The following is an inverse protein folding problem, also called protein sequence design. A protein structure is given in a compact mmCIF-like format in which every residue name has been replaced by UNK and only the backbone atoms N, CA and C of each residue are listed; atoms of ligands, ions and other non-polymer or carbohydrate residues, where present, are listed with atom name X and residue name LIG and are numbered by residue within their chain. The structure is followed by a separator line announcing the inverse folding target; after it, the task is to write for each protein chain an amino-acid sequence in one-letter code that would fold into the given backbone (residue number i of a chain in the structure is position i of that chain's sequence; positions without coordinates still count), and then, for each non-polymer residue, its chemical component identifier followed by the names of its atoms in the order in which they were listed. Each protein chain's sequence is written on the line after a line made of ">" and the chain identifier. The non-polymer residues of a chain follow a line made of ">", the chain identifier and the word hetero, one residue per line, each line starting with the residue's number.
data_IF_332051191560
#
_entry.id   IF_332051191560
#
_cell.length_a   1.000
_cell.length_b   1.000
_cell.length_c   1.000
_cell.angle_alpha   90.00
_cell.angle_beta   90.00
_cell.angle_gamma   90.00
#
_symmetry.space_group_name_H-M   'P 1'
#
loop_
_entity.id
_entity.type
_entity.pdbx_description
1 polymer ?
#
# COMPACT_ATOMS: atom_id res chain seq x y z
N UNK A 1 -9.58 -2.74 -30.19
CA UNK A 1 -10.25 -2.15 -29.71
C UNK A 1 -9.73 -0.92 -29.26
N UNK A 2 -9.77 0.14 -29.17
CA UNK A 2 -9.40 1.37 -28.72
C UNK A 2 -9.31 1.72 -27.39
N UNK A 3 -7.93 1.90 -26.79
CA UNK A 3 -8.47 2.66 -25.40
C UNK A 3 -9.60 3.46 -25.04
N UNK A 4 -9.96 4.21 -25.79
CA UNK A 4 -11.01 5.65 -25.52
C UNK A 4 -11.97 4.73 -25.63
N UNK A 5 -12.33 3.84 -26.61
CA UNK A 5 -13.60 3.14 -26.88
C UNK A 5 -13.93 2.68 -25.41
N UNK A 6 -12.59 1.99 -25.27
CA UNK A 6 -12.62 1.14 -23.74
C UNK A 6 -13.23 1.58 -22.48
N UNK A 7 -12.59 3.17 -22.41
CA UNK A 7 -12.82 3.86 -21.35
C UNK A 7 -14.35 4.34 -21.63
N UNK A 8 -15.04 5.06 -22.73
CA UNK A 8 -16.54 5.12 -23.09
C UNK A 8 -17.24 4.02 -22.04
N UNK A 9 -17.23 2.66 -22.90
CA UNK A 9 -17.99 1.74 -22.37
C UNK A 9 -17.92 1.57 -20.97
N UNK A 10 -16.85 1.30 -20.68
CA UNK A 10 -16.68 0.80 -19.23
C UNK A 10 -17.55 2.33 -17.96
N UNK A 11 -17.39 3.07 -18.45
CA UNK A 11 -17.81 4.35 -17.47
C UNK A 11 -19.12 4.46 -17.99
N UNK A 12 -19.80 3.65 -18.54
CA UNK A 12 -21.19 3.67 -19.19
C UNK A 12 -21.89 3.01 -17.84
N UNK A 13 -21.48 2.25 -17.27
CA UNK A 13 -21.67 1.07 -15.95
C UNK A 13 -22.06 1.77 -14.75
N UNK A 14 -23.28 2.09 -14.27
CA UNK A 14 -23.63 2.69 -12.98
C UNK A 14 -22.41 2.27 -11.91
N UNK A 15 -21.88 3.23 -11.32
CA UNK A 15 -20.82 2.88 -10.47
C UNK A 15 -19.04 2.70 -10.67
N UNK A 16 -18.93 2.73 -11.47
CA UNK A 16 -17.58 2.73 -12.04
C UNK A 16 -17.50 4.49 -12.32
N UNK A 17 -16.30 4.87 -11.98
CA UNK A 17 -15.61 6.05 -12.14
C UNK A 17 -14.69 6.03 -13.05
N UNK A 18 -13.82 6.63 -13.58
CA UNK A 18 -12.67 6.94 -14.69
C UNK A 18 -11.69 6.46 -13.73
N UNK A 19 -11.56 6.45 -12.26
CA UNK A 19 -10.26 5.90 -12.23
C UNK A 19 -10.22 4.41 -11.64
N UNK A 20 -11.32 4.52 -11.39
CA UNK A 20 -12.09 2.47 -11.44
C UNK A 20 -11.29 1.93 -13.24
N UNK A 21 -11.58 2.60 -14.33
CA UNK A 21 -11.80 2.47 -15.40
C UNK A 21 -10.02 1.97 -15.71
N UNK A 22 -9.31 3.34 -15.37
CA UNK A 22 -7.83 3.15 -15.33
C UNK A 22 -6.75 2.19 -14.78
N UNK A 23 -7.40 1.66 -13.38
CA UNK A 23 -7.25 0.70 -12.67
C UNK A 23 -7.53 -0.28 -13.50
N UNK A 24 -8.77 -0.90 -13.98
CA UNK A 24 -8.77 -1.86 -14.70
C UNK A 24 -8.09 -2.52 -15.95
N UNK A 25 -7.58 -1.11 -16.46
CA UNK A 25 -6.90 -1.34 -18.03
C UNK A 25 -5.41 -1.29 -17.71
N UNK A 26 -4.95 -0.77 -16.47
CA UNK A 26 -3.78 -1.31 -15.76
C UNK A 26 -3.26 -2.72 -15.73
N UNK A 27 -4.41 -3.11 -14.38
CA UNK A 27 -4.08 -4.14 -13.74
C UNK A 27 -4.57 -5.34 -14.58
N UNK A 28 -5.72 -5.41 -15.12
CA UNK A 28 -6.68 -6.40 -15.71
C UNK A 28 -6.50 -6.45 -17.25
N UNK A 29 -5.84 -5.56 -17.75
CA UNK A 29 -5.82 -5.41 -19.58
C UNK A 29 -4.14 -5.13 -19.36
N UNK A 30 -3.40 -4.99 -18.74
CA UNK A 30 -1.78 -4.92 -18.94
C UNK A 30 -1.52 -3.71 -20.06
N UNK A 31 -2.44 -2.57 -19.96
CA UNK A 31 -2.05 -1.33 -20.88
C UNK A 31 -0.70 -0.62 -20.58
N UNK A 32 0.03 -0.32 -21.61
CA UNK A 32 1.28 -0.20 -21.56
C UNK A 32 1.27 1.71 -21.16
N UNK A 33 0.42 2.40 -21.80
CA UNK A 33 0.15 4.24 -22.27
C UNK A 33 -1.07 4.04 -21.15
N UNK A 34 -1.08 4.26 -19.74
CA UNK A 34 -2.42 4.49 -18.99
C UNK A 34 -1.75 5.44 -17.93
N UNK A 35 -2.41 6.58 -17.88
CA UNK A 35 -2.31 7.63 -16.96
C UNK A 35 -3.43 7.69 -16.19
N UNK A 36 -3.48 7.91 -14.82
CA UNK A 36 -3.98 7.81 -13.55
C UNK A 36 -4.14 9.53 -13.12
N UNK A 37 -4.96 10.29 -14.12
CA UNK A 37 -4.95 11.59 -13.65
C UNK A 37 -5.39 12.03 -12.71
N UNK A 38 -6.57 10.81 -11.85
CA UNK A 38 -7.51 11.18 -10.59
C UNK A 38 -7.30 10.81 -9.66
N UNK A 39 -5.56 9.84 -9.68
CA UNK A 39 -5.37 9.04 -8.61
C UNK A 39 -4.49 10.42 -7.50
N UNK A 40 -4.48 10.55 -6.28
CA UNK A 40 -3.71 11.44 -5.42
C UNK A 40 -2.33 10.96 -5.31
N UNK A 41 -2.28 9.89 -5.30
CA UNK A 41 -0.74 9.12 -5.51
C UNK A 41 -0.09 9.31 -6.28
N UNK A 42 -0.27 9.55 -7.41
CA UNK A 42 0.42 9.61 -8.52
C UNK A 42 0.29 11.03 -8.70
N UNK A 43 -0.61 11.76 -8.43
CA UNK A 43 -0.41 13.05 -8.82
C UNK A 43 0.42 13.65 -7.46
N UNK A 44 0.85 13.48 -6.53
CA UNK A 44 1.13 13.76 -5.68
C UNK A 44 3.18 12.80 -5.98
N UNK A 45 2.97 11.59 -6.47
CA UNK A 45 4.37 11.93 -6.70
C UNK A 45 4.85 12.50 -7.88
N UNK A 46 3.94 12.87 -8.82
CA UNK A 46 4.01 14.05 -9.76
C UNK A 46 4.44 14.87 -9.46
N UNK A 47 4.40 15.95 -8.41
CA UNK A 47 4.26 16.65 -7.40
C UNK A 47 5.88 16.73 -7.11
N UNK A 48 6.15 15.37 -6.49
CA UNK A 48 7.68 15.05 -6.04
C UNK A 48 8.73 15.48 -6.91
N UNK A 49 8.35 14.43 -7.93
CA UNK A 49 9.37 14.19 -8.81
C UNK A 49 9.79 15.49 -10.02
N UNK A 50 8.73 16.53 -10.21
CA UNK A 50 9.25 18.13 -10.65
C UNK A 50 9.40 19.13 -9.56
N UNK A 51 9.16 19.13 -8.58
CA UNK A 51 9.38 19.87 -7.74
C UNK A 51 8.47 21.06 -7.56
N UNK A 52 7.10 21.05 -7.70
CA UNK A 52 6.33 21.34 -7.70
C UNK A 52 5.36 21.96 -6.49
N UNK A 53 5.06 23.10 -6.11
CA UNK A 53 5.24 23.61 -5.19
C UNK A 53 3.25 23.30 -4.68
N UNK A 54 2.77 23.36 -5.78
CA UNK A 54 1.18 22.75 -5.67
C UNK A 54 0.82 21.69 -6.10
N UNK A 55 0.10 20.73 -5.84
CA UNK A 55 -0.70 19.27 -6.49
C UNK A 55 -1.08 19.73 -7.91
N UNK A 56 -0.20 19.21 -8.88
CA UNK A 56 -0.59 19.37 -10.17
C UNK A 56 -2.28 19.37 -10.38
N UNK A 57 -2.63 19.88 -11.49
CA UNK A 57 -4.45 20.02 -12.01
C UNK A 57 -4.16 18.52 -12.75
N UNK A 58 -5.45 17.99 -13.25
CA UNK A 58 -5.28 16.82 -14.07
C UNK A 58 -4.99 17.35 -15.90
N UNK A 59 -5.47 18.45 -16.07
CA UNK A 59 -5.07 19.07 -17.17
C UNK A 59 -3.51 19.55 -17.33
N UNK A 60 -2.88 19.75 -16.22
CA UNK A 60 -1.59 19.68 -15.95
C UNK A 60 -0.53 18.13 -16.29
N UNK A 61 -1.53 17.37 -15.58
CA UNK A 61 -1.01 16.02 -15.62
C UNK A 61 -0.66 15.15 -16.99
N UNK A 62 -1.53 15.41 -18.18
CA UNK A 62 -1.15 15.41 -19.15
C UNK A 62 0.17 15.99 -19.96
N UNK A 63 -0.01 16.92 -19.90
CA UNK A 63 1.44 17.85 -20.07
C UNK A 63 2.74 17.80 -19.99
N UNK A 64 2.76 17.38 -18.25
CA UNK A 64 3.93 16.92 -17.84
C UNK A 64 3.82 14.89 -17.93
N UNK A 65 3.60 14.46 -18.17
CA UNK A 65 3.76 12.98 -18.44
C UNK A 65 3.53 12.65 -20.00
N UNK A 66 3.39 13.54 -20.83
CA UNK A 66 3.38 13.25 -22.38
C UNK A 66 4.81 12.78 -22.88
N UNK A 67 5.73 13.34 -21.85
CA UNK A 67 7.26 12.54 -22.25
C UNK A 67 7.41 11.24 -21.77
N UNK A 68 6.32 10.47 -21.01
CA UNK A 68 6.22 8.75 -20.92
C UNK A 68 5.97 8.27 -21.74
N UNK A 69 5.03 8.67 -22.92
CA UNK A 69 4.56 7.80 -23.73
C UNK A 69 5.45 7.25 -24.33
N UNK A 70 5.63 5.69 -24.89
CA UNK A 70 4.33 4.83 -24.79
C UNK A 70 3.81 4.20 -23.45
N UNK A 71 4.82 4.68 -22.19
CA UNK A 71 4.99 3.50 -21.27
C UNK A 71 4.17 4.44 -19.75
N UNK A 72 3.37 5.18 -19.82
CA UNK A 72 2.47 5.49 -18.97
C UNK A 72 2.48 4.91 -17.67
N UNK A 73 2.02 4.03 -18.06
CA UNK A 73 1.81 2.96 -16.53
C UNK A 73 2.87 2.58 -16.39
N UNK A 74 4.15 2.48 -16.87
CA UNK A 74 5.04 2.15 -15.76
C UNK A 74 5.36 3.73 -15.13
N UNK A 75 5.35 4.76 -15.15
CA UNK A 75 5.56 6.04 -14.83
C UNK A 75 4.67 6.48 -13.70
N UNK A 76 3.47 5.85 -13.70
CA UNK A 76 2.21 5.65 -12.97
C UNK A 76 2.90 4.73 -11.24
N UNK A 77 3.49 3.51 -11.90
CA UNK A 77 3.87 2.77 -10.80
C UNK A 77 5.42 3.07 -9.71
N UNK A 78 6.16 3.88 -10.79
CA UNK A 78 6.81 4.70 -10.04
C UNK A 78 6.83 5.78 -9.00
N UNK A 79 5.28 6.38 -8.94
CA UNK A 79 4.73 7.22 -8.85
C UNK A 79 4.52 6.94 -7.21
N UNK A 80 3.49 5.85 -7.26
CA UNK A 80 3.76 5.07 -6.19
C UNK A 80 4.23 4.63 -5.25
N UNK A 81 5.56 4.34 -6.04
CA UNK A 81 7.33 4.06 -5.29
C UNK A 81 7.68 4.86 -4.30
N UNK A 82 7.73 6.13 -5.26
CA UNK A 82 8.67 7.59 -4.68
C UNK A 82 7.73 8.00 -3.88
N UNK A 83 6.08 8.27 -3.53
CA UNK A 83 5.58 8.51 -2.80
C UNK A 83 5.74 7.87 -1.29
N UNK A 84 5.59 6.61 -1.36
CA UNK A 84 5.82 5.62 -0.31
C UNK A 84 6.78 5.87 -0.11
N UNK A 85 7.91 5.89 -0.44
CA UNK A 85 9.82 6.18 0.29
C UNK A 85 9.45 7.17 0.92
N UNK A 86 9.12 8.15 0.40
CA UNK A 86 9.28 9.97 1.19
C UNK A 86 8.35 9.90 2.13
N UNK A 87 7.13 9.28 2.43
CA UNK A 87 6.23 8.73 3.53
C UNK A 87 7.26 8.19 4.68
N UNK A 88 7.88 7.24 4.06
CA UNK A 88 8.81 6.74 5.14
C UNK A 88 10.16 7.30 5.95
N UNK A 89 10.50 8.06 4.99
CA UNK A 89 11.70 8.97 5.57
C UNK A 89 11.13 10.33 6.42
N UNK A 90 9.95 10.42 6.43
CA UNK A 90 9.12 11.40 7.35
C UNK A 90 8.93 10.81 8.87
N UNK A 91 8.66 9.35 9.22
CA UNK A 91 8.42 8.88 10.11
C UNK A 91 9.88 8.13 10.68
N UNK A 92 10.49 8.36 9.87
CA UNK A 92 12.08 7.97 10.48
C UNK A 92 12.88 9.55 10.60
N UNK A 93 12.23 10.67 11.09
CA UNK A 93 13.20 11.71 11.48
C UNK A 93 12.10 12.05 12.49
N UNK A 94 12.21 11.00 13.48
CA UNK A 94 11.52 11.59 15.19
C UNK A 94 12.91 12.32 15.45
N UNK A 95 12.74 12.62 16.57
CA UNK A 95 14.06 13.44 17.16
C UNK A 95 14.67 12.64 17.32
N UNK A 96 16.16 12.51 17.31
CA UNK A 96 17.31 11.68 18.08
C UNK A 96 17.21 12.22 19.32
N UNK A 97 16.31 11.74 20.15
CA UNK A 97 16.24 11.64 21.49
C UNK A 97 17.99 11.11 22.21
N UNK A 98 19.25 11.74 22.23
CA UNK A 98 20.01 11.27 22.80
C UNK A 98 19.70 11.01 24.72
N UNK A 99 18.60 9.59 24.80
CA UNK A 99 18.19 8.53 25.55
C UNK A 99 18.28 7.51 26.02
N UNK A 100 18.95 6.65 26.00
CA UNK A 100 19.44 5.55 26.18
C UNK A 100 17.90 5.11 26.96
N UNK A 101 16.53 4.00 26.79
CA UNK A 101 15.76 3.81 27.58
C UNK A 101 16.28 2.43 28.13
N UNK A 102 17.02 2.27 29.66
CA UNK A 102 17.11 1.20 30.35
C UNK A 102 15.61 0.46 30.82
N UNK A 103 13.65 0.89 30.40
CA UNK A 103 13.04 0.88 31.68
C UNK A 103 12.57 -0.42 30.63
N UNK A 104 13.21 -1.11 29.30
CA UNK A 104 12.16 -1.73 28.42
C UNK A 104 12.36 -3.53 28.96
N UNK A 105 13.47 -3.76 29.82
CA UNK A 105 14.03 -5.04 29.46
C UNK A 105 12.87 -6.05 31.42
N UNK A 106 12.98 -4.93 32.25
CA UNK A 106 12.07 -5.10 33.41
C UNK A 106 10.76 -5.55 33.48
N UNK A 107 10.10 -5.09 32.61
CA UNK A 107 8.32 -5.55 32.47
C UNK A 107 8.27 -6.28 31.49
N UNK A 108 9.46 -6.67 31.00
CA UNK A 108 9.31 -7.89 29.81
C UNK A 108 9.60 -9.46 30.63
N UNK A 109 10.72 -9.52 31.89
CA UNK A 109 11.01 -10.15 32.57
C UNK A 109 9.71 -10.52 33.69
N UNK A 110 8.84 -9.66 34.48
CA UNK A 110 7.94 -10.12 34.93
C UNK A 110 6.60 -10.46 34.25
N UNK A 111 6.53 -10.49 33.26
CA UNK A 111 5.27 -10.82 32.43
C UNK A 111 5.95 -12.26 32.00
N UNK A 112 6.73 -12.71 31.48
CA UNK A 112 7.34 -13.71 31.58
C UNK A 112 6.79 -14.60 32.87
N UNK A 113 7.63 -14.14 34.30
CA UNK A 113 7.42 -14.95 35.04
C UNK A 113 5.87 -15.27 35.66
N UNK A 114 5.22 -14.40 35.08
CA UNK A 114 3.72 -14.54 35.56
C UNK A 114 2.86 -15.84 34.49
N UNK A 115 3.50 -15.57 33.31
CA UNK A 115 2.72 -16.43 32.34
C UNK A 115 3.35 -18.04 32.84
N UNK A 116 4.52 -18.34 33.11
CA UNK A 116 5.26 -19.40 33.56
C UNK A 116 4.35 -19.94 34.95
N UNK A 117 4.21 -18.86 35.78
CA UNK A 117 3.58 -19.72 37.26
C UNK A 117 2.02 -19.43 36.29
N UNK A 118 1.11 -19.04 35.72
CA UNK A 118 0.20 -19.69 34.96
C UNK A 118 -0.15 -21.02 34.73
N UNK A 119 0.68 -21.22 33.43
CA UNK A 119 0.93 -22.57 33.02
C UNK A 119 0.93 -23.62 33.77
N UNK A 120 2.29 -23.00 35.12
CA UNK A 120 2.31 -24.35 36.40
C UNK A 120 1.06 -24.57 37.13
N UNK A 121 0.20 -23.65 36.83
CA UNK A 121 -1.33 -24.52 37.85
C UNK A 121 -1.86 -24.95 36.99
N UNK A 122 -2.22 -25.12 35.51
CA UNK A 122 -2.93 -25.53 34.50
C UNK A 122 -2.68 -27.02 34.13
N UNK A 123 -2.38 -28.25 34.84
CA UNK A 123 -2.16 -29.65 34.66
C UNK A 123 -2.17 -30.57 36.09
N UNK A 124 -3.50 -31.18 36.06
CA UNK A 124 -3.73 -32.74 35.02
C UNK A 124 -4.96 -32.90 34.87
N UNK A 125 -5.66 -32.45 33.82
CA UNK A 125 -6.77 -32.87 33.04
C UNK A 125 -6.08 -32.86 31.22
N UNK A 126 -5.19 -33.73 30.89
CA UNK A 126 -5.79 -33.97 29.25
C UNK A 126 -4.60 -35.28 29.06
N UNK A 127 -4.82 -36.95 30.06
CA UNK A 127 -4.70 -37.90 28.79
C UNK A 127 -5.97 -37.70 27.81
N UNK A 128 -5.97 -37.83 26.72
CA UNK A 128 -7.01 -37.67 25.72
C UNK A 128 -7.05 -35.78 25.25
N UNK A 129 -6.99 -35.84 24.50
CA UNK A 129 -7.13 -35.98 22.70
C UNK A 129 -6.15 -35.43 21.70
N UNK A 130 -5.44 -36.36 21.39
CA UNK A 130 -4.38 -36.12 19.89
C UNK A 130 -5.40 -36.28 18.60
N UNK A 131 -5.85 -35.44 18.25
CA UNK A 131 -6.73 -35.60 17.15
C UNK A 131 -6.89 -34.24 16.08
N UNK A 132 -6.29 -33.79 14.76
CA UNK A 132 -7.00 -32.78 14.00
C UNK A 132 -6.23 -31.75 13.82
N UNK A 133 -5.47 -31.82 13.29
CA UNK A 133 -4.85 -30.41 11.86
C UNK A 133 -5.33 -29.53 11.92
N UNK A 134 -4.20 -27.98 12.36
CA UNK A 134 -4.47 -26.71 11.76
C UNK A 134 -3.97 -26.27 10.70
N UNK A 135 -4.55 -24.91 10.35
CA UNK A 135 -4.42 -23.95 9.92
C UNK A 135 -4.80 -23.72 8.22
N UNK A 136 -5.99 -23.54 8.00
CA UNK A 136 -5.72 -22.10 7.49
C UNK A 136 -4.51 -21.35 6.45
N UNK A 137 -5.20 -21.85 5.16
CA UNK A 137 -4.12 -21.13 4.25
C UNK A 137 -5.20 -20.95 3.00
N UNK A 138 -5.82 -19.80 2.60
CA UNK A 138 -6.63 -19.89 0.88
C UNK A 138 -7.35 -18.78 1.19
N UNK A 139 -7.05 -17.88 0.52
CA UNK A 139 -8.00 -16.53 -0.02
C UNK A 139 -6.86 -15.07 -0.24
N UNK A 140 -6.63 -15.50 -1.27
CA UNK A 140 -6.19 -14.53 -2.19
C UNK A 140 -6.99 -13.62 -3.38
N UNK A 141 -7.52 -12.62 -3.25
CA UNK A 141 -8.33 -12.21 -4.47
C UNK A 141 -7.45 -10.93 -4.23
#
# INVERSE_FOLDING_TARGET
>A
MDDRSLFTMLSMVKGIGSWSVHMFMIFSLHRPDVLLVSDLGVRKGVQLLYGLEELPRPSQMEQLCDKWKPYRTAGVWYMWRLVEEKGNTSNAAGPIDSGGNVQTLQQIQTEQETQQHQLQLLEPINGMENLGAGHCWTLAF
#
